data_IF_257841518231
#
_entry.id   IF_257841518231
#
_cell.length_a   1.000
_cell.length_b   1.000
_cell.length_c   1.000
_cell.angle_alpha   90.00
_cell.angle_beta   90.00
_cell.angle_gamma   90.00
#
_symmetry.space_group_name_H-M   'P 1'
#
loop_
_entity.id
_entity.type
_entity.pdbx_description
1 polymer ?
#
# COMPACT_ATOMS: atom_id res chain seq x y z
N UNK A 1 -20.35 18.80 20.61
CA UNK A 1 -20.46 17.26 20.29
C UNK A 1 -19.88 16.98 19.01
N UNK A 2 -18.74 16.78 19.48
CA UNK A 2 -17.62 17.24 17.98
C UNK A 2 -16.70 15.83 17.96
N UNK A 3 -17.08 14.59 18.02
CA UNK A 3 -16.41 13.80 18.32
C UNK A 3 -16.42 12.87 16.77
N UNK A 4 -16.98 13.39 15.97
CA UNK A 4 -18.10 12.86 14.91
C UNK A 4 -17.07 12.94 13.53
N UNK A 5 -15.98 14.06 13.55
CA UNK A 5 -16.00 15.00 12.04
C UNK A 5 -14.20 14.02 11.65
N UNK A 6 -13.56 13.01 12.21
CA UNK A 6 -12.54 12.44 12.14
C UNK A 6 -12.61 11.77 10.58
N UNK A 7 -12.27 12.17 9.55
CA UNK A 7 -12.75 11.90 7.89
C UNK A 7 -11.56 10.79 7.97
N UNK A 8 -12.13 9.55 8.21
CA UNK A 8 -11.39 8.01 8.00
C UNK A 8 -10.36 7.95 9.02
N UNK A 9 -9.87 6.45 9.38
CA UNK A 9 -8.53 6.40 9.86
C UNK A 9 -7.46 6.53 9.13
N UNK A 10 -7.76 6.22 7.89
CA UNK A 10 -6.65 6.08 6.09
C UNK A 10 -6.50 8.23 6.51
N UNK A 11 -7.21 8.92 6.82
CA UNK A 11 -6.67 10.22 6.40
C UNK A 11 -5.64 10.88 7.86
N UNK A 12 -6.34 10.43 9.12
CA UNK A 12 -5.30 10.79 10.51
C UNK A 12 -4.44 9.90 10.19
N UNK A 13 -3.93 8.75 9.66
CA UNK A 13 -2.39 8.27 10.03
C UNK A 13 -2.21 9.00 8.35
N UNK A 14 -2.22 9.53 6.95
CA UNK A 14 -1.79 10.47 6.42
C UNK A 14 -1.30 11.47 6.92
N UNK A 15 -2.56 12.31 7.86
CA UNK A 15 -1.59 13.43 8.08
C UNK A 15 -0.97 13.45 9.37
N UNK A 16 -0.67 12.34 9.91
CA UNK A 16 0.48 12.51 11.33
C UNK A 16 1.85 11.86 10.29
N UNK A 17 1.53 11.36 9.77
CA UNK A 17 3.16 10.78 8.61
C UNK A 17 3.77 12.01 8.17
N UNK A 18 2.65 12.76 7.74
CA UNK A 18 3.02 14.37 6.87
C UNK A 18 3.42 15.55 8.09
N UNK A 19 3.18 15.31 9.13
CA UNK A 19 3.58 16.07 9.99
C UNK A 19 4.67 15.80 10.91
N UNK A 20 5.49 14.37 10.73
CA UNK A 20 6.43 13.87 11.71
C UNK A 20 7.32 14.06 10.36
N UNK A 21 7.29 13.96 8.87
CA UNK A 21 8.06 13.74 7.79
C UNK A 21 9.31 15.44 7.69
N UNK A 22 10.57 14.53 7.68
CA UNK A 22 11.37 15.61 7.55
C UNK A 22 11.92 15.83 6.37
N UNK A 23 11.46 14.47 5.20
CA UNK A 23 11.68 14.36 3.56
C UNK A 23 10.55 13.44 2.93
N UNK A 24 10.37 14.00 2.30
CA UNK A 24 8.85 12.78 1.30
C UNK A 24 9.47 12.52 0.01
N UNK A 25 9.19 11.25 0.01
CA UNK A 25 9.63 10.70 -0.76
C UNK A 25 8.26 10.41 -2.24
N UNK A 26 8.57 10.88 -2.98
CA UNK A 26 7.04 10.86 -4.23
C UNK A 26 7.44 9.79 -4.98
N UNK A 27 6.77 8.49 -4.62
CA UNK A 27 7.32 7.22 -5.42
C UNK A 27 6.36 7.31 -6.74
N UNK A 28 6.21 6.03 -7.53
CA UNK A 28 5.42 6.21 -8.90
C UNK A 28 5.21 7.03 -9.90
N UNK A 29 6.09 7.98 -9.89
CA UNK A 29 6.06 9.05 -10.64
C UNK A 29 6.13 9.04 -12.03
N UNK A 30 6.92 7.53 -12.81
CA UNK A 30 7.12 6.86 -13.87
C UNK A 30 5.21 6.46 -14.18
N UNK A 31 4.33 6.56 -13.24
CA UNK A 31 3.13 5.87 -13.79
C UNK A 31 1.97 6.73 -13.64
N UNK A 32 2.38 8.25 -13.71
CA UNK A 32 1.71 9.49 -13.51
C UNK A 32 2.10 10.79 -14.28
N UNK A 33 1.20 11.40 -14.90
CA UNK A 33 1.05 12.72 -15.62
C UNK A 33 2.14 13.75 -14.67
N UNK A 34 2.92 14.27 -15.44
CA UNK A 34 3.77 15.91 -14.96
C UNK A 34 2.30 16.42 -14.55
N UNK A 35 0.92 17.10 -14.76
CA UNK A 35 -0.16 17.64 -13.97
C UNK A 35 -0.38 16.93 -12.81
N UNK A 36 -0.52 15.70 -12.48
CA UNK A 36 -0.79 14.32 -11.37
C UNK A 36 0.47 14.47 -10.83
N UNK A 37 1.45 14.69 -11.05
CA UNK A 37 2.61 15.07 -9.95
C UNK A 37 2.35 15.77 -9.53
N UNK A 38 1.71 16.88 -10.38
CA UNK A 38 2.29 18.83 -9.43
C UNK A 38 1.08 18.64 -8.98
N UNK A 39 -0.44 18.13 -9.36
CA UNK A 39 -1.31 18.04 -8.04
C UNK A 39 -1.16 17.19 -6.74
N UNK A 40 0.07 16.31 -6.49
CA UNK A 40 -0.29 15.52 -5.77
C UNK A 40 1.15 16.36 -4.77
N UNK A 41 1.90 17.03 -5.13
CA UNK A 41 2.89 17.86 -4.29
C UNK A 41 1.98 19.28 -4.11
N UNK A 42 1.10 19.63 -4.67
CA UNK A 42 0.23 20.47 -4.11
C UNK A 42 -0.33 20.26 -3.21
N UNK A 43 -1.14 18.96 -3.03
CA UNK A 43 -1.89 17.95 -1.82
C UNK A 43 -0.82 18.37 -0.78
N UNK A 44 0.21 17.64 -0.85
CA UNK A 44 1.37 17.39 0.06
C UNK A 44 1.95 19.00 0.87
N UNK A 45 2.02 20.13 -0.39
CA UNK A 45 2.15 21.14 0.41
C UNK A 45 1.15 21.63 1.46
N UNK A 46 -0.24 21.38 1.13
CA UNK A 46 -1.26 21.90 2.03
C UNK A 46 -1.53 21.18 3.54
N UNK A 47 -1.58 19.81 3.18
CA UNK A 47 -1.30 19.03 4.63
C UNK A 47 0.04 19.08 5.70
N UNK A 48 1.16 19.59 5.06
CA UNK A 48 2.18 19.48 5.69
C UNK A 48 2.76 20.56 6.87
N UNK A 49 2.57 21.34 8.08
CA UNK A 49 2.78 21.97 8.64
C UNK A 49 3.97 23.27 8.55
N UNK A 50 4.91 22.68 7.79
CA UNK A 50 6.05 23.44 7.00
C UNK A 50 6.52 22.71 5.68
N UNK A 51 7.43 23.77 5.00
CA UNK A 51 7.75 23.36 3.74
C UNK A 51 8.38 21.75 3.81
N UNK A 52 8.78 21.08 3.05
CA UNK A 52 9.42 19.68 3.16
C UNK A 52 10.44 19.51 1.88
N UNK A 53 11.12 19.37 1.87
CA UNK A 53 12.22 18.68 0.75
C UNK A 53 11.08 17.46 -0.01
N UNK A 54 10.27 17.65 -1.50
CA UNK A 54 9.94 16.40 -1.80
C UNK A 54 10.98 15.85 -2.74
N UNK A 55 11.36 14.38 -2.69
CA UNK A 55 12.47 14.09 -3.67
C UNK A 55 10.69 12.70 -4.52
N UNK A 56 11.27 13.36 -6.37
CA UNK A 56 10.65 11.96 -6.85
C UNK A 56 11.12 10.83 -7.21
N UNK A 57 10.67 9.80 -7.01
CA UNK A 57 11.07 8.47 -7.09
C UNK A 57 10.62 7.57 -8.24
N UNK A 58 11.29 7.45 -9.24
CA UNK A 58 10.55 6.43 -10.30
C UNK A 58 11.32 5.33 -9.70
N UNK A 59 10.40 3.96 -10.19
CA UNK A 59 10.49 2.61 -9.63
C UNK A 59 10.98 2.01 -8.49
N UNK A 60 10.58 3.09 -7.60
CA UNK A 60 11.45 2.91 -6.25
C UNK A 60 13.00 3.17 -5.61
N UNK A 61 13.70 3.27 -7.34
CA UNK A 61 15.14 3.43 -7.08
C UNK A 61 15.38 5.24 -6.46
N UNK A 62 15.95 5.21 -5.08
CA UNK A 62 16.65 6.59 -4.57
C UNK A 62 17.87 6.24 -4.24
N UNK A 63 19.13 7.08 -3.75
CA UNK A 63 20.17 7.03 -3.65
C UNK A 63 20.04 7.10 -2.14
N UNK A 64 20.52 5.73 -1.48
CA UNK A 64 20.51 5.94 0.63
C UNK A 64 20.91 7.19 1.02
N UNK A 65 22.14 7.91 0.57
CA UNK A 65 22.55 9.31 0.51
C UNK A 65 21.59 10.52 0.66
N UNK A 66 21.13 10.68 0.02
CA UNK A 66 19.96 11.25 -0.31
C UNK A 66 18.80 11.17 1.04
N UNK A 67 18.72 9.92 2.04
CA UNK A 67 17.65 10.33 2.61
C UNK A 67 18.32 9.73 4.57
N UNK A 68 19.33 9.56 4.10
CA UNK A 68 20.33 8.92 5.36
C UNK A 68 20.95 10.19 5.74
N UNK A 69 21.23 10.47 7.24
CA UNK A 69 22.46 11.59 7.84
C UNK A 69 21.72 13.09 7.70
N UNK A 70 20.49 13.14 7.94
CA UNK A 70 20.10 14.55 7.28
C UNK A 70 20.34 15.30 8.37
N UNK A 71 20.57 15.41 9.60
CA UNK A 71 20.47 15.93 10.57
C UNK A 71 20.00 16.56 11.01
N UNK A 72 18.49 16.18 10.90
CA UNK A 72 16.93 16.95 10.76
C UNK A 72 17.08 17.35 12.05
N UNK A 73 17.41 16.73 13.34
CA UNK A 73 17.32 17.19 14.73
C UNK A 73 15.86 17.14 15.35
N UNK A 74 14.89 16.18 14.71
CA UNK A 74 13.30 16.37 15.00
C UNK A 74 13.19 16.04 16.73
N UNK A 75 14.20 15.57 17.26
CA UNK A 75 13.68 16.06 18.66
C UNK A 75 13.87 17.48 19.25
N UNK A 76 14.81 18.66 18.58
CA UNK A 76 14.27 19.72 18.93
C UNK A 76 13.25 20.40 18.68
N UNK A 77 12.42 19.69 17.53
CA UNK A 77 11.05 19.80 17.28
C UNK A 77 9.97 19.86 17.08
N UNK A 78 9.76 18.35 17.98
CA UNK A 78 8.62 17.54 18.81
C UNK A 78 7.81 18.53 18.99
N UNK A 79 7.89 19.68 19.70
CA UNK A 79 6.08 20.24 19.91
C UNK A 79 5.35 21.28 18.77
N UNK A 80 6.21 21.25 17.27
CA UNK A 80 5.95 21.98 16.88
C UNK A 80 5.08 20.65 15.62
N UNK A 81 5.15 19.36 16.14
CA UNK A 81 4.52 18.17 15.16
C UNK A 81 3.52 17.86 15.90
N UNK A 82 2.34 18.24 16.03
CA UNK A 82 1.53 17.77 16.68
C UNK A 82 0.71 16.45 15.75
N UNK A 83 0.06 15.54 16.71
CA UNK A 83 0.10 14.27 15.99
C UNK A 83 -1.81 14.08 16.75
N UNK A 84 -2.17 13.47 16.15
CA UNK A 84 -3.76 13.03 16.23
C UNK A 84 -3.77 12.16 17.43
N UNK A 85 -2.54 11.33 17.78
CA UNK A 85 -2.36 10.84 18.85
C UNK A 85 -2.00 11.36 20.44
N UNK A 86 -1.61 12.65 20.12
CA UNK A 86 -1.09 13.71 21.46
C UNK A 86 -2.19 13.90 22.12
N UNK A 87 -3.83 14.18 21.46
CA UNK A 87 -4.67 13.68 22.68
C UNK A 87 -5.42 12.90 22.69
N UNK A 88 -5.22 12.76 23.74
CA UNK A 88 -5.39 11.17 24.51
C UNK A 88 -6.95 10.78 24.49
N UNK A 89 -7.22 9.96 23.18
CA UNK A 89 -8.49 9.39 22.73
C UNK A 89 -7.97 7.70 22.13
N UNK A 90 -8.61 6.81 22.98
CA UNK A 90 -8.36 5.13 23.18
C UNK A 90 -8.87 4.76 21.69
N UNK A 91 -7.90 4.90 20.62
CA UNK A 91 -7.64 4.48 19.31
C UNK A 91 -7.30 2.76 19.56
N UNK A 92 -8.89 2.44 19.24
CA UNK A 92 -8.47 1.07 19.19
C UNK A 92 -7.87 0.81 17.74
N UNK A 93 -6.60 0.01 17.30
CA UNK A 93 -5.41 -0.29 16.52
C UNK A 93 -6.22 -1.90 15.78
N UNK A 94 -7.51 -1.66 15.54
CA UNK A 94 -8.05 -3.22 15.00
C UNK A 94 -8.70 -2.61 13.36
N UNK A 95 -8.36 -1.23 13.10
CA UNK A 95 -9.34 -0.94 12.13
C UNK A 95 -8.81 -1.82 10.89
N UNK A 96 -8.00 -2.13 10.74
CA UNK A 96 -7.30 -3.04 9.36
C UNK A 96 -7.08 -4.67 9.32
N UNK A 97 -7.56 -5.40 8.64
CA UNK A 97 -7.49 -6.82 8.42
C UNK A 97 -6.68 -7.25 7.59
N UNK A 98 -5.78 -8.45 7.19
CA UNK A 98 -5.26 -9.64 6.78
C UNK A 98 -5.64 -10.48 6.33
N UNK A 99 -6.05 -11.24 5.46
CA UNK A 99 -6.29 -12.90 5.13
C UNK A 99 -5.12 -13.75 4.31
N UNK A 100 -4.50 -14.94 4.48
CA UNK A 100 -3.91 -14.95 3.52
C UNK A 100 -4.72 -16.18 2.87
N UNK A 101 -4.28 -16.04 1.18
CA UNK A 101 -5.29 -16.91 0.75
C UNK A 101 -4.42 -17.86 0.09
N UNK A 102 -4.64 -19.01 -0.11
CA UNK A 102 -3.62 -19.75 -1.03
C UNK A 102 -4.90 -20.28 -2.16
N UNK A 103 -3.70 -20.35 -3.22
CA UNK A 103 -3.62 -20.83 -4.86
C UNK A 103 -3.67 -22.09 -5.18
N UNK A 104 -4.62 -22.91 -5.96
CA UNK A 104 -3.80 -23.98 -6.66
C UNK A 104 -3.35 -23.03 -7.87
N UNK A 105 -2.79 -23.42 -9.06
CA UNK A 105 -2.12 -23.43 -10.47
C UNK A 105 -3.41 -22.18 -11.01
N UNK A 106 -2.72 -21.23 -11.32
CA UNK A 106 -3.97 -20.39 -11.69
C UNK A 106 -3.56 -20.27 -13.56
N UNK A 107 -4.57 -19.91 -14.68
CA UNK A 107 -4.59 -20.67 -15.95
C UNK A 107 -3.89 -19.19 -16.12
N UNK A 108 -4.12 -17.96 -15.97
CA UNK A 108 -2.99 -17.24 -16.45
C UNK A 108 -2.90 -16.06 -15.51
N UNK A 109 -1.88 -14.70 -15.56
CA UNK A 109 -1.79 -13.80 -14.64
C UNK A 109 -2.80 -12.80 -15.26
N UNK A 110 -3.51 -12.51 -16.66
CA UNK A 110 -4.58 -11.68 -16.63
C UNK A 110 -5.86 -11.88 -15.95
N UNK A 111 -6.13 -13.28 -15.81
CA UNK A 111 -7.05 -13.85 -14.75
C UNK A 111 -7.04 -13.61 -13.57
N UNK A 112 -6.05 -13.72 -12.94
CA UNK A 112 -6.02 -13.39 -11.42
C UNK A 112 -5.83 -11.78 -11.48
N UNK A 113 -5.31 -11.32 -12.33
CA UNK A 113 -5.03 -10.06 -12.29
C UNK A 113 -6.42 -8.97 -12.05
N UNK A 114 -7.51 -9.62 -13.02
CA UNK A 114 -8.71 -9.19 -12.99
C UNK A 114 -9.81 -9.79 -11.81
N UNK A 115 -9.39 -10.86 -11.13
CA UNK A 115 -9.83 -11.45 -9.72
C UNK A 115 -9.39 -10.59 -8.99
N UNK A 116 -8.35 -9.93 -8.78
CA UNK A 116 -7.87 -9.24 -8.06
C UNK A 116 -8.48 -7.73 -7.72
N UNK A 117 -8.55 -7.41 -9.25
CA UNK A 117 -9.40 -6.10 -9.96
C UNK A 117 -10.84 -5.75 -9.08
N UNK A 118 -11.48 -7.33 -9.08
CA UNK A 118 -12.89 -7.48 -8.65
C UNK A 118 -12.99 -7.19 -7.49
N UNK A 119 -11.92 -8.07 -6.54
CA UNK A 119 -12.44 -8.05 -5.12
C UNK A 119 -11.96 -6.51 -4.79
N UNK A 120 -10.83 -5.87 -5.24
CA UNK A 120 -10.70 -4.65 -4.96
C UNK A 120 -11.75 -3.70 -5.29
N UNK A 121 -13.10 -3.52 -5.91
CA UNK A 121 -13.49 -2.83 -6.23
C UNK A 121 -15.05 -2.97 -5.26
N UNK A 122 -15.30 -4.56 -5.44
CA UNK A 122 -16.42 -5.57 -4.87
C UNK A 122 -16.36 -5.13 -3.20
N UNK A 123 -14.86 -5.14 -3.04
CA UNK A 123 -15.09 -5.37 -1.33
C UNK A 123 -14.04 -4.17 -0.76
N UNK A 124 -13.71 -3.47 -1.52
CA UNK A 124 -12.81 -2.25 -0.93
C UNK A 124 -11.37 -2.38 -0.83
N UNK A 125 -10.56 -3.76 -1.31
CA UNK A 125 -9.36 -4.45 -0.91
C UNK A 125 -8.71 -3.47 -1.35
N UNK A 126 -8.10 -2.92 -0.05
CA UNK A 126 -6.68 -1.70 -0.27
C UNK A 126 -5.22 -2.30 -0.61
N UNK A 127 -5.11 -3.64 -0.50
CA UNK A 127 -3.99 -4.12 -0.93
C UNK A 127 -3.69 -5.44 -1.32
N UNK A 128 -3.16 -5.93 -2.15
CA UNK A 128 -3.11 -7.45 -2.21
C UNK A 128 -1.01 -7.68 -2.81
N UNK A 129 -0.90 -8.53 -2.03
CA UNK A 129 0.54 -9.01 -2.29
C UNK A 129 0.88 -10.57 -2.33
N UNK A 130 1.72 -10.88 -3.39
CA UNK A 130 1.85 -12.15 -2.93
C UNK A 130 2.57 -12.66 -4.19
N UNK A 131 2.77 -14.29 -4.50
CA UNK A 131 2.22 -14.96 -5.56
C UNK A 131 1.76 -16.30 -5.91
N UNK A 132 2.08 -16.32 -7.38
CA UNK A 132 1.13 -17.52 -7.74
C UNK A 132 1.93 -18.47 -8.89
N UNK A 133 1.46 -19.42 -9.25
CA UNK A 133 2.29 -20.80 -9.96
C UNK A 133 0.94 -20.36 -11.36
N UNK A 134 1.46 -20.35 -12.35
CA UNK A 134 0.71 -20.29 -13.68
C UNK A 134 0.93 -21.18 -14.32
N UNK A 135 -0.28 -22.05 -14.70
CA UNK A 135 -0.10 -23.43 -15.45
C UNK A 135 0.47 -23.08 -16.76
N UNK A 136 1.78 -24.25 -16.80
CA UNK A 136 2.88 -24.56 -17.61
C UNK A 136 3.98 -23.47 -17.83
N UNK A 137 3.78 -22.88 -16.92
CA UNK A 137 5.35 -21.86 -16.27
C UNK A 137 5.91 -22.05 -15.37
N UNK A 138 7.38 -22.57 -15.44
CA UNK A 138 7.73 -23.04 -14.51
C UNK A 138 8.95 -22.05 -13.76
N UNK A 139 8.09 -20.81 -14.29
CA UNK A 139 8.44 -19.20 -13.14
C UNK A 139 7.23 -18.95 -12.06
N UNK A 140 7.78 -18.47 -10.88
CA UNK A 140 7.03 -17.58 -10.01
C UNK A 140 6.19 -16.34 -10.22
N UNK A 141 4.77 -16.29 -10.40
CA UNK A 141 4.49 -14.53 -10.96
C UNK A 141 4.41 -13.90 -9.64
N UNK A 142 5.28 -13.11 -9.80
CA UNK A 142 5.31 -12.01 -8.13
C UNK A 142 3.69 -11.34 -8.44
N UNK A 143 2.86 -10.67 -7.74
CA UNK A 143 2.11 -9.96 -7.89
C UNK A 143 1.37 -9.00 -6.80
N UNK A 144 0.87 -7.82 -7.13
CA UNK A 144 1.19 -6.69 -6.05
C UNK A 144 -0.18 -5.91 -6.70
N UNK A 145 -0.82 -5.70 -5.94
CA UNK A 145 -2.05 -4.28 -5.91
C UNK A 145 -2.14 -3.57 -5.44
N UNK A 146 -2.45 -2.04 -5.52
CA UNK A 146 -3.07 -1.16 -4.74
C UNK A 146 -3.99 -0.74 -5.14
N UNK A 147 -5.75 -0.75 -4.45
CA UNK A 147 -6.68 -1.22 -5.06
C UNK A 147 -6.98 -1.23 -6.40
N UNK A 148 -7.58 -0.96 -7.54
CA UNK A 148 -7.99 -1.92 -8.20
C UNK A 148 -6.73 -1.50 -9.84
N UNK A 149 -5.41 -1.31 -8.58
CA UNK A 149 -3.99 -1.15 -9.76
C UNK A 149 -2.98 -2.54 -9.49
N UNK A 150 -2.99 -3.29 -10.71
CA UNK A 150 -2.40 -4.57 -10.53
C UNK A 150 -1.57 -4.39 -11.01
N UNK A 151 -0.18 -4.90 -10.75
CA UNK A 151 0.92 -5.30 -11.15
C UNK A 151 1.67 -6.75 -11.09
N UNK A 152 1.58 -7.70 -12.22
CA UNK A 152 2.28 -9.05 -12.26
C UNK A 152 3.25 -9.58 -13.46
N UNK A 153 4.34 -9.79 -12.66
CA UNK A 153 5.55 -9.91 -13.37
C UNK A 153 6.07 -11.12 -12.97
N UNK A 154 6.88 -12.02 -13.56
CA UNK A 154 7.61 -13.34 -12.94
C UNK A 154 8.82 -13.16 -12.55
N UNK A 155 9.49 -13.40 -11.16
CA UNK A 155 10.60 -13.11 -10.40
C UNK A 155 11.55 -14.35 -10.94
N UNK A 156 11.17 -15.57 -10.62
CA UNK A 156 12.26 -16.38 -10.42
C UNK A 156 11.66 -17.69 -10.54
N UNK A 157 12.46 -18.80 -11.35
CA UNK A 157 11.86 -19.99 -10.92
C UNK A 157 11.57 -20.84 -9.81
N UNK A 158 10.40 -21.55 -10.19
CA UNK A 158 10.25 -22.63 -8.98
C UNK A 158 11.55 -23.57 -8.69
N UNK A 159 12.04 -23.65 -7.50
CA UNK A 159 12.45 -24.53 -6.70
C UNK A 159 12.29 -26.17 -7.21
N UNK A 160 13.03 -27.02 -6.85
CA UNK A 160 12.72 -28.18 -7.07
C UNK A 160 11.49 -29.07 -6.13
N UNK A 161 12.13 -28.39 -4.80
CA UNK A 161 11.52 -28.63 -3.66
C UNK A 161 10.17 -27.95 -3.27
N UNK A 162 9.82 -27.02 -4.21
CA UNK A 162 9.14 -25.96 -3.63
C UNK A 162 7.34 -26.57 -4.07
N UNK A 163 6.58 -26.41 -3.77
CA UNK A 163 5.79 -26.84 -4.26
C UNK A 163 4.98 -25.74 -4.67
N UNK A 164 4.16 -25.83 -6.11
CA UNK A 164 3.80 -24.82 -7.10
C UNK A 164 2.59 -24.11 -6.10
N UNK A 165 2.28 -23.48 -5.46
CA UNK A 165 0.87 -23.69 -5.02
C UNK A 165 1.10 -21.54 -4.41
N UNK A 166 0.04 -20.31 -5.29
CA UNK A 166 0.16 -19.31 -4.77
C UNK A 166 -0.21 -19.28 -3.61
N UNK A 167 0.38 -17.73 -2.88
CA UNK A 167 -0.06 -17.04 -1.37
C UNK A 167 -0.52 -16.05 -1.74
N UNK A 168 -1.23 -15.32 -1.29
CA UNK A 168 -1.63 -13.87 -1.72
C UNK A 168 -2.00 -13.09 0.08
N UNK A 169 -1.70 -12.75 0.39
CA UNK A 169 -2.05 -11.14 1.67
C UNK A 169 -3.05 -10.57 1.38
N UNK A 170 -3.98 -10.66 1.81
CA UNK A 170 -5.29 -9.46 0.95
C UNK A 170 -5.17 -8.86 2.28
N UNK A 171 -5.11 -7.32 2.22
CA UNK A 171 -5.40 -6.49 3.12
C UNK A 171 -6.42 -5.23 2.93
N UNK A 172 -7.69 -5.26 3.89
CA UNK A 172 -8.67 -4.12 3.67
C UNK A 172 -8.83 -3.46 5.40
N UNK A 173 -10.23 -2.90 5.46
CA UNK A 173 -10.25 -2.28 6.35
C UNK A 173 -11.31 -3.58 7.20
N UNK A 174 -11.26 -3.53 8.61
CA UNK A 174 -11.69 -4.28 9.17
C UNK A 174 -13.63 -5.22 8.95
N UNK A 175 -14.48 -4.25 8.48
CA UNK A 175 -15.36 -4.53 8.25
C UNK A 175 -15.42 -5.12 6.90
N UNK A 176 -14.73 -4.20 5.74
CA UNK A 176 -14.91 -5.20 4.78
C UNK A 176 -13.76 -6.40 4.25
N UNK A 177 -13.35 -7.24 5.34
CA UNK A 177 -12.48 -8.22 4.97
C UNK A 177 -13.47 -9.25 5.35
N UNK A 178 -14.23 -10.06 4.08
CA UNK A 178 -14.75 -11.04 3.97
C UNK A 178 -14.17 -12.47 3.14
N UNK A 179 -13.47 -13.21 3.92
CA UNK A 179 -12.49 -14.32 3.68
C UNK A 179 -13.62 -15.04 2.73
N UNK A 180 -14.98 -15.75 2.97
CA UNK A 180 -15.38 -16.40 2.03
C UNK A 180 -15.67 -15.95 0.77
N UNK A 181 -16.02 -14.61 0.46
CA UNK A 181 -16.47 -13.38 -0.83
C UNK A 181 -14.70 -13.48 -1.40
N UNK A 182 -13.61 -13.42 -0.61
CA UNK A 182 -12.45 -13.01 -1.14
C UNK A 182 -12.04 -14.70 -1.88
N UNK A 183 -11.86 -15.20 -0.83
CA UNK A 183 -11.65 -17.14 -1.51
C UNK A 183 -12.55 -17.64 -2.66
N UNK A 184 -13.88 -17.18 -2.32
CA UNK A 184 -14.64 -17.30 -3.82
C UNK A 184 -14.70 -16.90 -5.08
N UNK A 185 -13.85 -15.78 -5.27
CA UNK A 185 -13.24 -14.72 -6.36
C UNK A 185 -12.53 -15.07 -6.67
N UNK A 186 -11.46 -15.43 -5.83
CA UNK A 186 -9.68 -15.73 -6.42
C UNK A 186 -9.56 -17.18 -6.46
N UNK A 187 -10.23 -18.08 -5.47
CA UNK A 187 -10.50 -19.58 -5.78
C UNK A 187 -11.43 -20.28 -7.36
N UNK A 188 -12.81 -19.66 -7.69
CA UNK A 188 -13.60 -19.97 -8.39
C UNK A 188 -13.10 -19.04 -9.81
#
# INVERSE_FOLDING_TARGET
DDSLDHETPLSEVFEDQMACADIILLTKTDLASSEAILAAKSVIAKETPRPLPIVEVAEGVVDPRVILGLGAAAEDDLLARPSHHDEAHDHDHEDFDSIVVELDEVDSPETLSAKIERIAREQNILRVKGYAAVKGKPMRLLVQAVGSRVRAQYDRPWKAEETRMGRLVVIGEHDDISRDRIEAVLKG
#
